data_IF_073650250913
#
_entry.id   IF_073650250913
#
_cell.length_a   1.000
_cell.length_b   1.000
_cell.length_c   1.000
_cell.angle_alpha   90.00
_cell.angle_beta   90.00
_cell.angle_gamma   90.00
#
_symmetry.space_group_name_H-M   'P 1'
#
loop_
_entity.id
_entity.type
_entity.pdbx_description
1 polymer ?
#
# COMPACT_ATOMS: atom_id res chain seq x y z
N UNK A 1 1.01 -40.16 18.26
CA UNK A 1 0.41 -38.08 19.03
C UNK A 1 0.94 -37.88 18.13
N UNK A 2 -0.02 -36.70 17.86
CA UNK A 2 1.11 -35.42 17.02
C UNK A 2 1.20 -34.76 18.16
N UNK A 3 2.32 -34.02 18.74
CA UNK A 3 2.60 -32.97 19.15
C UNK A 3 2.02 -31.31 19.23
N UNK A 4 1.54 -31.06 20.25
CA UNK A 4 0.82 -30.06 20.40
C UNK A 4 1.64 -28.39 20.62
N UNK A 5 1.79 -27.78 19.35
CA UNK A 5 2.64 -27.10 19.38
C UNK A 5 1.83 -25.79 19.77
N UNK A 6 0.07 -25.84 20.01
CA UNK A 6 -0.57 -24.52 19.97
C UNK A 6 -0.07 -23.54 21.40
N UNK A 7 0.11 -24.01 22.16
CA UNK A 7 0.43 -23.22 23.67
C UNK A 7 1.56 -22.41 22.71
N UNK A 8 2.87 -23.50 23.02
CA UNK A 8 4.03 -22.65 22.10
C UNK A 8 3.61 -21.28 21.02
N UNK A 9 2.67 -21.58 20.01
CA UNK A 9 2.86 -20.41 19.22
C UNK A 9 1.84 -19.32 20.01
N UNK A 10 0.77 -19.75 21.00
CA UNK A 10 0.16 -18.50 21.44
C UNK A 10 1.13 -18.06 22.47
N UNK A 11 1.90 -18.43 23.00
CA UNK A 11 3.00 -17.80 24.12
C UNK A 11 4.10 -17.36 22.96
N UNK A 12 4.30 -17.30 21.77
CA UNK A 12 5.24 -16.48 21.26
C UNK A 12 4.56 -14.95 20.56
N UNK A 13 3.38 -15.43 20.11
CA UNK A 13 2.37 -14.41 19.57
C UNK A 13 2.80 -13.06 20.95
N UNK A 14 1.64 -13.37 22.15
CA UNK A 14 1.94 -12.87 22.90
C UNK A 14 3.07 -12.20 23.36
N UNK A 15 4.07 -12.47 23.20
CA UNK A 15 5.85 -12.38 23.64
C UNK A 15 6.19 -11.27 22.40
N UNK A 16 5.73 -11.19 21.07
CA UNK A 16 5.57 -10.18 20.09
C UNK A 16 5.07 -9.10 20.18
N UNK A 17 3.72 -9.18 20.86
CA UNK A 17 2.89 -7.92 21.18
C UNK A 17 3.16 -7.46 22.50
N UNK A 18 3.57 -8.12 23.56
CA UNK A 18 4.59 -7.20 24.59
C UNK A 18 5.29 -6.33 24.12
N UNK A 19 6.46 -6.91 23.68
CA UNK A 19 7.52 -6.90 23.01
C UNK A 19 7.26 -5.30 22.15
N UNK A 20 6.75 -5.28 21.07
CA UNK A 20 6.12 -4.25 20.92
C UNK A 20 5.53 -3.03 21.44
N UNK A 21 4.62 -2.93 22.61
CA UNK A 21 3.91 -2.58 23.40
C UNK A 21 5.26 -1.73 24.22
N UNK A 22 5.94 -2.86 25.05
CA UNK A 22 7.20 -1.85 25.51
C UNK A 22 8.31 -0.96 24.73
N UNK A 23 8.39 -1.38 23.65
CA UNK A 23 8.98 -0.63 22.38
C UNK A 23 8.45 0.81 22.19
N UNK A 24 7.00 0.56 21.82
CA UNK A 24 6.24 1.38 21.55
C UNK A 24 6.44 3.00 22.69
N UNK A 25 6.03 2.03 23.86
CA UNK A 25 6.27 2.92 25.01
C UNK A 25 7.46 3.71 25.91
N UNK A 26 8.37 3.13 25.10
CA UNK A 26 9.88 3.87 25.28
C UNK A 26 10.00 5.38 24.38
N UNK A 27 9.38 5.67 24.12
CA UNK A 27 8.89 7.41 23.00
C UNK A 27 9.79 7.59 22.44
N UNK A 28 10.75 6.49 22.04
CA UNK A 28 11.63 6.62 20.85
C UNK A 28 11.07 7.18 19.71
N UNK A 29 10.12 7.04 19.06
CA UNK A 29 9.22 7.59 17.95
C UNK A 29 7.70 8.13 18.09
N UNK A 30 7.59 9.22 17.65
CA UNK A 30 6.48 9.58 17.72
C UNK A 30 5.01 8.67 18.09
N UNK A 31 4.11 8.60 18.76
CA UNK A 31 2.38 7.44 18.24
C UNK A 31 2.04 7.86 16.66
N UNK A 32 2.02 8.87 15.89
CA UNK A 32 1.88 8.92 14.70
C UNK A 32 2.92 8.36 13.73
N UNK A 33 4.03 7.56 14.04
CA UNK A 33 4.68 6.82 13.32
C UNK A 33 5.06 5.63 14.45
N UNK A 34 4.66 5.38 15.12
CA UNK A 34 5.24 3.81 15.98
C UNK A 34 3.94 3.92 17.14
N UNK A 35 2.94 3.69 16.99
CA UNK A 35 1.47 3.25 17.99
C UNK A 35 1.56 2.17 18.39
N UNK A 36 1.52 2.04 19.92
CA UNK A 36 1.19 0.91 20.68
C UNK A 36 0.01 -0.22 20.29
N UNK A 37 0.22 -1.54 20.06
CA UNK A 37 -1.01 -2.22 19.96
C UNK A 37 -2.44 -1.94 20.54
N UNK A 38 -2.54 -1.45 21.90
CA UNK A 38 -3.25 -0.63 22.70
C UNK A 38 -4.09 0.55 21.40
N UNK A 39 -3.60 1.62 21.50
CA UNK A 39 -3.89 2.35 20.63
C UNK A 39 -4.26 2.42 19.31
N UNK A 40 -3.63 1.09 18.55
CA UNK A 40 -4.41 0.58 17.25
C UNK A 40 -5.72 -0.30 17.57
N UNK A 41 -6.12 -0.90 18.24
CA UNK A 41 -6.68 -1.71 18.82
C UNK A 41 -7.79 -0.68 19.19
N UNK A 42 -7.79 0.57 19.91
CA UNK A 42 -8.85 1.47 20.17
C UNK A 42 -9.22 2.18 19.39
N UNK A 43 -8.00 2.84 17.62
CA UNK A 43 -8.45 3.16 16.60
C UNK A 43 -9.48 2.50 15.86
N UNK A 44 -9.04 0.71 15.57
CA UNK A 44 -9.56 0.37 14.73
C UNK A 44 -11.19 0.02 15.63
N UNK A 45 -11.11 0.41 17.01
CA UNK A 45 -12.98 0.04 17.72
C UNK A 45 -13.48 1.54 17.38
N UNK A 46 -12.80 2.73 17.40
CA UNK A 46 -13.77 4.04 17.14
C UNK A 46 -13.74 4.39 15.97
N UNK A 47 -12.76 3.99 14.60
CA UNK A 47 -12.93 4.07 13.49
C UNK A 47 -14.07 3.19 12.73
N UNK A 48 -14.10 1.56 13.08
CA UNK A 48 -15.39 0.83 13.15
C UNK A 48 -16.71 1.47 13.66
N UNK A 49 -16.78 1.67 14.90
CA UNK A 49 -17.96 2.75 15.38
C UNK A 49 -18.39 3.46 15.03
N UNK A 50 -17.64 4.28 14.49
CA UNK A 50 -17.88 6.00 13.80
C UNK A 50 -18.15 6.06 12.41
N UNK A 51 -17.55 4.87 11.81
CA UNK A 51 -17.49 4.30 10.17
C UNK A 51 -16.56 5.11 9.39
N UNK A 52 -15.95 5.56 10.02
CA UNK A 52 -14.71 6.42 9.17
C UNK A 52 -13.60 5.48 8.70
N UNK A 53 -13.24 4.28 9.59
CA UNK A 53 -12.36 3.22 8.98
C UNK A 53 -13.15 2.46 7.43
N UNK A 54 -14.80 2.35 7.75
CA UNK A 54 -15.08 1.74 6.07
C UNK A 54 -15.03 2.77 5.09
N UNK A 55 -15.04 4.42 5.57
CA UNK A 55 -14.76 5.33 4.60
C UNK A 55 -13.54 5.77 4.33
N UNK A 56 -12.91 5.48 4.63
CA UNK A 56 -11.57 5.75 4.78
C UNK A 56 -10.65 4.28 3.16
N UNK A 57 -11.57 3.09 3.65
CA UNK A 57 -11.50 1.76 2.87
C UNK A 57 -11.70 2.05 1.25
N UNK A 58 -12.95 2.53 1.72
CA UNK A 58 -13.72 2.24 0.29
C UNK A 58 -13.59 4.03 -0.58
N UNK A 59 -13.22 4.96 0.03
CA UNK A 59 -12.72 6.33 -0.66
C UNK A 59 -11.04 5.44 -1.29
N UNK A 60 -10.46 4.38 -0.86
CA UNK A 60 -9.00 4.13 -0.93
C UNK A 60 -9.61 3.02 -2.46
N UNK A 61 -10.31 2.21 -1.69
CA UNK A 61 -10.62 1.47 -3.24
C UNK A 61 -11.48 1.94 -4.49
N UNK A 62 -11.84 3.21 -4.15
CA UNK A 62 -12.42 4.11 -5.25
C UNK A 62 -11.08 4.39 -5.92
N UNK A 63 -10.74 5.20 -5.47
CA UNK A 63 -9.76 6.06 -6.13
C UNK A 63 -8.19 5.15 -6.92
N UNK A 64 -8.36 3.74 -6.41
CA UNK A 64 -7.67 2.56 -6.74
C UNK A 64 -8.30 2.27 -8.59
N UNK A 65 -9.79 2.17 -8.07
CA UNK A 65 -10.46 1.59 -9.23
C UNK A 65 -10.88 2.35 -10.54
N UNK A 66 -10.35 3.77 -9.73
CA UNK A 66 -10.68 4.64 -11.47
C UNK A 66 -9.33 4.95 -11.94
N UNK A 67 -8.35 5.10 -11.00
CA UNK A 67 -6.66 5.05 -11.33
C UNK A 67 -6.80 3.99 -11.98
N UNK A 68 -7.19 2.27 -12.17
CA UNK A 68 -6.59 1.33 -12.80
C UNK A 68 -7.92 1.65 -14.17
N UNK A 69 -8.87 2.22 -14.48
CA UNK A 69 -9.92 2.41 -15.37
C UNK A 69 -9.17 3.24 -16.59
N UNK A 70 -8.51 4.09 -15.71
CA UNK A 70 -7.85 5.40 -16.86
C UNK A 70 -6.62 4.41 -17.10
N UNK A 71 -5.71 3.89 -16.36
CA UNK A 71 -4.50 3.27 -16.81
C UNK A 71 -5.02 1.91 -17.96
N UNK A 72 -6.07 1.17 -17.52
CA UNK A 72 -6.50 0.26 -18.30
C UNK A 72 -7.06 0.86 -20.08
N UNK A 73 -7.93 1.53 -19.85
CA UNK A 73 -8.38 2.31 -21.13
C UNK A 73 -7.33 3.30 -21.82
N UNK A 74 -6.21 3.44 -21.00
CA UNK A 74 -4.96 4.31 -21.90
C UNK A 74 -4.11 3.31 -22.39
N UNK A 75 -4.07 2.35 -21.62
CA UNK A 75 -3.03 1.03 -21.50
C UNK A 75 -3.92 0.75 -23.26
N UNK A 76 -4.83 -0.16 -23.09
CA UNK A 76 -5.47 -0.73 -24.76
C UNK A 76 -5.30 -0.05 -25.54
N UNK A 77 -5.65 1.77 -25.88
CA UNK A 77 -5.97 2.31 -26.92
C UNK A 77 -4.19 2.49 -27.42
N UNK A 78 -2.99 2.91 -26.43
CA UNK A 78 -1.70 2.74 -26.62
C UNK A 78 -0.97 1.04 -27.27
N UNK A 79 -2.10 0.59 -26.65
CA UNK A 79 -1.45 -1.11 -27.32
C UNK A 79 -2.00 -1.10 -28.64
N UNK A 80 -2.71 -0.61 -28.49
CA UNK A 80 -3.90 -1.24 -30.15
C UNK A 80 -2.92 0.06 -31.56
N UNK A 81 -2.58 1.30 -30.90
CA UNK A 81 -1.85 2.26 -31.87
C UNK A 81 -0.52 1.06 -32.16
N UNK A 82 0.46 0.40 -30.95
CA UNK A 82 1.81 -0.46 -31.21
C UNK A 82 1.42 -1.39 -31.98
N UNK A 83 0.19 -2.00 -31.92
CA UNK A 83 0.06 -3.32 -32.63
C UNK A 83 -0.16 -3.14 -33.87
N UNK A 84 -1.01 -1.94 -34.53
CA UNK A 84 -1.51 -1.97 -35.88
C UNK A 84 -0.16 -0.73 -36.59
N UNK A 85 0.31 0.00 -36.21
CA UNK A 85 1.31 0.76 -36.42
C UNK A 85 3.10 0.27 -35.73
N UNK A 86 3.86 0.13 -36.80
CA UNK A 86 5.15 -0.22 -36.79
C UNK A 86 5.93 0.84 -36.54
N UNK A 87 5.89 2.04 -36.87
CA UNK A 87 6.38 3.32 -36.50
C UNK A 87 6.33 3.73 -35.01
N UNK A 88 4.84 3.39 -34.79
CA UNK A 88 4.80 3.59 -33.18
C UNK A 88 4.87 2.76 -32.14
N UNK A 89 4.73 1.52 -32.60
CA UNK A 89 6.02 0.27 -31.63
C UNK A 89 7.14 0.39 -32.16
N UNK A 90 7.95 1.28 -32.96
CA UNK A 90 8.98 1.41 -32.84
C UNK A 90 10.15 2.69 -32.07
N UNK A 91 8.86 3.29 -31.78
CA UNK A 91 8.99 4.52 -30.98
C UNK A 91 8.68 4.43 -29.77
N UNK A 92 7.63 4.66 -29.24
CA UNK A 92 6.71 4.62 -28.36
C UNK A 92 6.94 3.17 -26.95
N UNK A 93 7.15 1.92 -28.46
CA UNK A 93 7.19 0.99 -27.74
C UNK A 93 8.56 0.83 -27.03
N UNK A 94 9.89 1.44 -27.49
CA UNK A 94 10.80 1.67 -26.42
C UNK A 94 10.73 1.74 -25.55
N UNK A 95 9.63 3.44 -25.29
CA UNK A 95 9.82 4.22 -23.91
C UNK A 95 8.61 3.23 -23.20
N UNK A 96 8.33 2.62 -23.51
CA UNK A 96 7.01 1.97 -22.40
C UNK A 96 7.84 0.95 -22.00
N UNK A 97 8.68 0.25 -22.73
CA UNK A 97 9.38 -0.94 -22.19
C UNK A 97 10.37 -0.13 -21.03
N UNK A 98 11.37 1.18 -21.45
CA UNK A 98 12.12 1.65 -20.27
C UNK A 98 11.53 2.41 -18.96
N UNK A 99 10.05 2.32 -19.24
CA UNK A 99 8.95 3.11 -18.12
C UNK A 99 8.71 1.62 -17.12
N UNK A 100 8.34 0.83 -17.73
CA UNK A 100 8.41 -0.13 -16.85
C UNK A 100 9.42 -1.16 -16.57
N UNK A 101 10.58 -0.69 -16.32
CA UNK A 101 11.78 -0.93 -15.61
C UNK A 101 12.16 0.31 -14.90
N UNK A 102 11.54 1.16 -14.58
CA UNK A 102 11.69 1.76 -13.64
C UNK A 102 10.72 1.39 -12.15
N UNK A 103 11.25 1.37 -11.03
CA UNK A 103 11.12 0.59 -9.94
C UNK A 103 9.17 1.60 -9.39
N UNK A 104 8.21 0.68 -9.12
CA UNK A 104 7.12 1.72 -8.66
C UNK A 104 7.26 2.70 -7.57
N UNK A 105 8.20 2.21 -6.65
CA UNK A 105 8.33 3.30 -5.15
C UNK A 105 9.00 4.90 -6.25
N UNK A 106 9.70 4.79 -7.25
CA UNK A 106 10.36 6.35 -7.93
C UNK A 106 8.85 6.84 -8.49
N UNK A 107 8.17 6.51 -8.76
CA UNK A 107 6.57 6.90 -9.36
C UNK A 107 6.13 7.78 -8.30
N UNK A 108 6.04 6.61 -6.93
CA UNK A 108 5.33 7.49 -5.59
C UNK A 108 6.50 8.71 -5.05
N UNK A 109 7.58 8.60 -5.18
CA UNK A 109 8.78 9.91 -4.78
C UNK A 109 8.20 10.81 -5.74
N UNK A 110 8.33 11.02 -6.79
CA UNK A 110 8.53 11.74 -7.90
C UNK A 110 6.71 12.48 -7.60
N UNK A 111 6.24 11.89 -7.61
CA UNK A 111 4.68 12.79 -7.26
C UNK A 111 4.74 13.46 -6.04
N UNK A 112 5.24 13.07 -4.86
CA UNK A 112 4.92 13.65 -3.72
C UNK A 112 6.10 15.31 -4.09
N UNK A 113 6.91 14.83 -4.41
CA UNK A 113 8.20 16.02 -4.97
C UNK A 113 7.27 17.38 -6.21
N UNK A 114 6.62 16.69 -7.01
CA UNK A 114 5.88 17.44 -8.34
C UNK A 114 4.66 18.06 -7.34
N UNK A 115 3.76 17.30 -6.63
CA UNK A 115 2.90 18.06 -6.00
C UNK A 115 3.19 19.12 -4.59
N UNK A 116 4.74 18.84 -4.17
CA UNK A 116 5.00 19.66 -3.31
C UNK A 116 4.02 19.28 -1.47
N UNK A 117 4.65 18.02 -1.91
CA UNK A 117 4.07 17.13 -0.18
C UNK A 117 5.07 16.22 0.26
N UNK A 118 6.16 17.11 -0.60
CA UNK A 118 7.60 16.25 0.20
C UNK A 118 8.42 17.18 1.32
#
# INVERSE_FOLDING_TARGET
MAKNYTPHRIGFYIGIILVWQIIAMAGVWPDNIFPSPYEVAEDLFYGGADGSLFYGIATSMWRLAIGLAIAIAGGIVLGIFMARIEVVNQTVGSLVLGLQSIPSIAFGVSLLVYFGLA
#
